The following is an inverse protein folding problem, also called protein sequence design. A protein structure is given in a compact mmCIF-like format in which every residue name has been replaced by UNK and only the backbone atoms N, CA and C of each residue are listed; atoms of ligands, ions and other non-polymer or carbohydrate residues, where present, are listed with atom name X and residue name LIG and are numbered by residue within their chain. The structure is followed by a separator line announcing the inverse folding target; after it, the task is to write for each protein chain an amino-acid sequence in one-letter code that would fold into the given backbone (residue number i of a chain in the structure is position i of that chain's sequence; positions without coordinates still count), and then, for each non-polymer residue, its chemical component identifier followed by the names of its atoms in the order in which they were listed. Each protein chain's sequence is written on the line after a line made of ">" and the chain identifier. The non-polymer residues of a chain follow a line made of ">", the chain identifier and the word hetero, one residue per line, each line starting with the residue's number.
data_IF_703529658682
#
_entry.id   IF_703529658682
#
_cell.length_a   1.000
_cell.length_b   1.000
_cell.length_c   1.000
_cell.angle_alpha   90.00
_cell.angle_beta   90.00
_cell.angle_gamma   90.00
#
_symmetry.space_group_name_H-M   'P 1'
#
loop_
_entity.id
_entity.type
_entity.pdbx_description
1 polymer ?
#
# COMPACT_ATOMS: atom_id res chain seq x y z
N UNK A 1 12.16 19.53 -19.43
CA UNK A 1 11.54 18.75 -18.78
C UNK A 1 12.63 18.35 -17.32
N UNK A 2 12.37 19.21 -15.99
CA UNK A 2 12.69 18.93 -15.40
C UNK A 2 12.10 18.06 -13.92
N UNK A 3 12.64 16.70 -14.63
CA UNK A 3 11.90 15.56 -13.69
C UNK A 3 12.61 15.79 -12.27
N UNK A 4 12.53 16.72 -11.06
CA UNK A 4 12.75 16.77 -10.08
C UNK A 4 13.07 15.78 -8.79
N UNK A 5 14.02 14.92 -9.06
CA UNK A 5 14.19 13.65 -8.29
C UNK A 5 13.95 13.44 -6.50
N UNK A 6 13.17 14.96 -6.15
CA UNK A 6 12.82 14.78 -4.61
C UNK A 6 11.52 14.37 -4.36
N UNK A 7 10.76 14.67 -5.42
CA UNK A 7 9.29 14.72 -5.15
C UNK A 7 9.15 13.21 -5.84
N UNK A 8 9.64 12.10 -5.18
CA UNK A 8 8.68 10.89 -4.86
C UNK A 8 7.27 11.04 -4.48
N UNK A 9 6.23 11.44 -5.71
CA UNK A 9 5.13 12.10 -4.81
C UNK A 9 4.62 11.16 -3.77
N UNK A 10 4.43 11.25 -2.77
CA UNK A 10 4.59 10.75 -1.22
C UNK A 10 3.34 9.85 -1.12
N UNK A 11 3.65 8.47 -1.73
CA UNK A 11 3.00 7.53 -1.63
C UNK A 11 2.56 6.92 -0.10
N UNK A 12 1.14 7.20 -0.33
CA UNK A 12 0.53 6.80 1.04
C UNK A 12 0.93 5.01 1.33
N UNK A 13 1.87 5.27 2.71
CA UNK A 13 1.97 3.60 3.15
C UNK A 13 1.50 3.21 3.91
N UNK A 14 1.28 2.13 4.29
CA UNK A 14 0.20 2.04 6.01
C UNK A 14 1.66 2.38 7.25
N UNK A 15 1.40 2.71 8.84
CA UNK A 15 2.12 2.78 9.58
C UNK A 15 3.26 1.42 9.29
N UNK A 16 4.47 2.29 9.83
CA UNK A 16 5.36 1.09 10.45
C UNK A 16 5.50 -0.08 9.14
N UNK A 17 5.06 0.39 7.94
CA UNK A 17 5.58 -0.62 6.92
C UNK A 17 6.23 0.32 5.95
N UNK A 18 6.88 -0.56 4.54
CA UNK A 18 6.69 0.32 3.26
C UNK A 18 5.66 -0.28 2.37
N UNK A 19 4.36 -0.53 2.65
CA UNK A 19 3.42 -1.31 1.98
C UNK A 19 2.28 0.17 1.71
N UNK A 20 2.26 0.09 0.58
CA UNK A 20 1.70 1.49 -0.58
C UNK A 20 -0.07 0.58 -0.56
N UNK A 21 -0.92 2.10 0.14
CA UNK A 21 -2.35 2.02 0.72
C UNK A 21 -2.42 1.67 -1.32
N UNK A 22 -2.18 2.36 -2.40
CA UNK A 22 -2.33 1.34 -3.55
C UNK A 22 -2.78 -0.12 -3.76
N UNK A 23 -1.86 -0.97 -3.35
CA UNK A 23 -2.29 -2.33 -3.16
C UNK A 23 -3.42 -2.71 -2.91
N UNK A 24 -3.77 -2.22 -1.57
CA UNK A 24 -5.20 -2.50 -0.89
C UNK A 24 -6.25 -2.24 -1.89
N UNK A 25 -6.09 -0.97 -2.49
CA UNK A 25 -7.25 -0.89 -3.41
C UNK A 25 -6.99 -1.92 -4.72
N UNK A 26 -5.99 -2.31 -4.73
CA UNK A 26 -5.81 -3.38 -6.05
C UNK A 26 -6.60 -4.22 -5.81
N UNK A 27 -6.26 -4.84 -4.33
CA UNK A 27 -6.99 -6.26 -4.05
C UNK A 27 -8.50 -5.95 -4.00
N UNK A 28 -9.10 -4.53 -3.82
CA UNK A 28 -10.44 -4.73 -3.14
C UNK A 28 -11.07 -4.53 -5.15
N UNK A 29 -10.49 -3.96 -6.03
CA UNK A 29 -10.64 -3.74 -7.53
C UNK A 29 -10.67 -5.48 -8.02
N UNK A 30 -9.47 -5.94 -7.61
CA UNK A 30 -9.58 -7.19 -8.38
C UNK A 30 -11.18 -8.21 -7.64
N UNK A 31 -11.86 -7.51 -6.50
CA UNK A 31 -12.86 -8.56 -6.11
C UNK A 31 -12.27 -9.50 -4.87
N UNK A 32 -10.97 -9.25 -4.43
CA UNK A 32 -9.89 -10.23 -3.28
C UNK A 32 -10.73 -9.82 -1.81
N UNK A 33 -10.82 -10.16 -0.98
CA UNK A 33 -11.48 -9.76 0.22
C UNK A 33 -9.74 -9.16 1.26
N UNK A 34 -10.34 -8.47 2.25
CA UNK A 34 -9.12 -7.87 2.79
C UNK A 34 -8.53 -8.71 3.49
N UNK A 35 -9.29 -10.01 4.30
CA UNK A 35 -8.46 -11.33 4.98
C UNK A 35 -7.52 -11.55 4.10
N UNK A 36 -7.74 -11.71 2.35
CA UNK A 36 -6.45 -12.26 1.58
C UNK A 36 -5.69 -11.38 1.40
N UNK A 37 -5.70 -10.04 1.58
CA UNK A 37 -4.64 -8.94 2.03
C UNK A 37 -3.58 -9.39 2.81
N UNK A 38 -4.09 -8.92 3.71
CA UNK A 38 -3.80 -9.45 5.42
C UNK A 38 -3.11 -10.24 5.12
N UNK A 39 -3.63 -11.37 5.10
CA UNK A 39 -2.66 -12.74 4.82
C UNK A 39 -1.47 -12.46 4.14
N UNK A 40 -1.34 -12.02 3.01
CA UNK A 40 -0.47 -11.79 2.13
C UNK A 40 0.82 -10.77 3.05
N UNK A 41 0.04 -9.55 3.60
CA UNK A 41 0.88 -8.38 4.43
C UNK A 41 0.77 -8.33 5.78
N UNK A 42 0.72 -9.28 6.70
CA UNK A 42 0.58 -9.25 7.99
C UNK A 42 1.20 -8.45 8.64
N UNK A 43 2.17 -7.56 8.20
CA UNK A 43 2.82 -6.33 8.71
C UNK A 43 1.95 -4.77 8.88
N UNK A 44 0.92 -5.04 8.08
CA UNK A 44 0.17 -4.13 8.00
C UNK A 44 -0.75 -4.00 9.27
N UNK A 45 -1.31 -5.10 9.75
CA UNK A 45 -2.11 -5.25 11.03
C UNK A 45 -1.44 -4.68 12.04
N UNK A 46 -1.72 -3.43 11.96
CA UNK A 46 -1.59 -2.79 13.88
C UNK A 46 -2.36 -3.44 14.54
N UNK A 47 -1.90 -4.01 15.94
CA UNK A 47 -2.56 -4.28 17.00
C UNK A 47 -3.10 -3.43 17.58
#
# INVERSE_FOLDING_TARGET
>A
MSQNPRVMHGTLVFAGTRVPVEILIQYLVSGDSLDTFLADFPTVLHK
#
